data_IF_617596254344
#
_entry.id   IF_617596254344
#
_cell.length_a   1.000
_cell.length_b   1.000
_cell.length_c   1.000
_cell.angle_alpha   90.00
_cell.angle_beta   90.00
_cell.angle_gamma   90.00
#
_symmetry.space_group_name_H-M   'P 1'
#
loop_
_entity.id
_entity.type
_entity.pdbx_description
1 polymer ?
#
# COMPACT_ATOMS: atom_id res chain seq x y z
N UNK A 1 17.82 17.76 -8.72
CA UNK A 1 18.50 16.28 -8.28
C UNK A 1 17.22 15.62 -9.62
N UNK A 2 17.62 14.73 -10.23
CA UNK A 2 16.83 13.90 -10.93
C UNK A 2 16.06 12.84 -9.53
N UNK A 3 14.53 13.03 -9.75
CA UNK A 3 14.08 11.88 -8.75
C UNK A 3 14.55 10.58 -8.70
N UNK A 4 13.86 9.66 -7.89
CA UNK A 4 14.42 8.07 -8.10
C UNK A 4 13.83 7.75 -9.59
N UNK A 5 14.49 6.85 -10.05
CA UNK A 5 13.70 5.93 -11.31
C UNK A 5 12.52 5.07 -11.37
N UNK A 6 11.50 4.94 -11.83
CA UNK A 6 10.52 3.95 -11.25
C UNK A 6 10.51 2.16 -11.31
N UNK A 7 11.83 1.70 -11.71
CA UNK A 7 12.48 1.00 -11.34
C UNK A 7 12.76 0.57 -9.78
N UNK A 8 13.47 2.21 -9.73
CA UNK A 8 14.48 1.66 -8.27
C UNK A 8 12.70 1.73 -7.03
N UNK A 9 12.17 2.13 -7.39
CA UNK A 9 10.54 2.20 -5.97
C UNK A 9 10.05 1.11 -6.16
N UNK A 10 9.76 0.07 -7.31
CA UNK A 10 9.40 -1.15 -7.64
C UNK A 10 10.28 -2.16 -7.02
N UNK A 11 11.93 -2.05 -6.87
CA UNK A 11 12.14 -2.77 -6.57
C UNK A 11 12.09 -2.74 -4.88
N UNK A 12 12.42 -1.52 -4.49
CA UNK A 12 12.53 -1.11 -3.22
C UNK A 12 10.57 -1.89 -2.20
N UNK A 13 9.63 -1.74 -3.29
CA UNK A 13 8.53 -2.40 -2.85
C UNK A 13 8.72 -4.01 -2.84
N UNK A 14 9.29 -4.04 -3.78
CA UNK A 14 9.27 -5.83 -3.54
C UNK A 14 10.62 -6.12 -2.33
N UNK A 15 11.26 -5.44 -2.19
CA UNK A 15 12.29 -5.62 -0.87
C UNK A 15 11.06 -5.36 0.53
N UNK A 16 10.22 -4.20 0.37
CA UNK A 16 9.48 -4.07 1.66
C UNK A 16 8.31 -5.18 1.63
N UNK A 17 8.24 -5.34 0.87
CA UNK A 17 6.67 -7.10 1.21
C UNK A 17 7.53 -8.02 1.60
N UNK A 18 8.82 -8.38 0.82
CA UNK A 18 9.23 -9.91 1.24
C UNK A 18 10.18 -9.75 2.59
N UNK A 19 10.06 -8.73 2.93
CA UNK A 19 10.94 -8.83 4.54
C UNK A 19 10.12 -8.29 5.86
N UNK A 20 8.96 -8.91 5.42
CA UNK A 20 7.92 -8.93 6.33
C UNK A 20 7.58 -7.02 6.92
N UNK A 21 7.73 -5.96 6.15
CA UNK A 21 7.09 -5.01 6.32
C UNK A 21 8.04 -4.15 7.22
N UNK A 22 9.75 -4.54 7.36
CA UNK A 22 10.57 -3.38 8.10
C UNK A 22 10.03 -2.07 8.55
N UNK A 23 10.13 -1.25 9.39
CA UNK A 23 9.53 -0.13 9.66
C UNK A 23 10.68 1.18 8.97
N UNK A 24 11.79 0.90 8.52
CA UNK A 24 12.89 1.56 8.01
C UNK A 24 12.92 1.53 6.54
N UNK A 25 12.56 0.19 6.35
CA UNK A 25 12.31 0.21 4.85
C UNK A 25 10.85 1.12 3.89
N UNK A 26 9.49 1.25 5.34
CA UNK A 26 8.17 1.56 5.03
C UNK A 26 8.26 3.11 4.57
N UNK A 27 9.64 3.79 5.93
CA UNK A 27 9.86 5.04 5.55
C UNK A 27 10.65 5.61 4.42
N UNK A 28 11.30 4.98 3.97
CA UNK A 28 12.52 5.30 2.74
C UNK A 28 11.43 4.78 1.50
N UNK A 29 10.62 3.51 1.21
CA UNK A 29 9.66 3.37 0.39
C UNK A 29 8.65 5.14 0.24
N UNK A 30 7.70 5.20 1.03
CA UNK A 30 7.25 6.63 0.89
C UNK A 30 7.91 7.61 0.82
N UNK A 31 8.95 7.56 1.18
CA UNK A 31 9.93 9.10 0.75
C UNK A 31 10.11 8.80 -0.74
N UNK A 32 10.64 7.56 -1.11
CA UNK A 32 11.18 7.73 -2.83
C UNK A 32 9.73 7.69 -3.64
N UNK A 33 8.68 6.99 -3.24
CA UNK A 33 7.25 6.93 -3.64
C UNK A 33 6.60 8.16 -3.91
N UNK A 34 6.98 9.33 -3.07
CA UNK A 34 6.47 10.95 -2.92
C UNK A 34 7.46 11.54 -4.44
N UNK A 35 8.39 10.92 -4.55
CA UNK A 35 9.63 12.07 -5.59
C UNK A 35 8.90 11.21 -7.16
N UNK A 36 8.20 10.17 -7.53
CA UNK A 36 8.00 9.90 -8.88
C UNK A 36 6.89 10.64 -9.12
N UNK A 37 6.21 9.98 -10.61
CA UNK A 37 5.85 11.27 -11.21
C UNK A 37 4.14 11.23 -10.52
N UNK A 38 3.44 12.19 -10.18
CA UNK A 38 2.11 12.00 -9.13
C UNK A 38 0.90 11.36 -10.10
N UNK A 39 1.08 10.96 -11.55
CA UNK A 39 -0.02 9.98 -11.87
C UNK A 39 0.31 8.57 -11.27
N UNK A 40 1.62 8.41 -11.28
CA UNK A 40 1.85 7.25 -10.24
C UNK A 40 1.89 6.41 -9.70
N UNK A 41 1.75 7.89 -8.74
CA UNK A 41 1.56 7.97 -6.73
C UNK A 41 0.19 7.65 -6.85
N UNK A 42 -0.87 8.54 -7.43
CA UNK A 42 -1.97 7.92 -7.84
C UNK A 42 -2.77 6.79 -8.00
N UNK A 43 -2.16 6.10 -9.00
CA UNK A 43 -1.95 4.75 -9.43
C UNK A 43 -1.94 3.97 -8.41
N UNK A 44 -0.78 3.76 -7.75
CA UNK A 44 -0.33 2.71 -6.82
C UNK A 44 -1.33 3.16 -5.54
N UNK A 45 -1.80 4.40 -5.06
CA UNK A 45 -2.75 4.47 -4.15
C UNK A 45 -4.27 3.90 -4.52
N UNK A 46 -4.46 3.68 -5.73
CA UNK A 46 -5.59 3.26 -6.01
C UNK A 46 -5.25 1.44 -6.00
N UNK A 47 -4.14 0.96 -6.40
CA UNK A 47 -4.42 -0.18 -5.97
C UNK A 47 -4.51 -0.61 -4.62
N UNK A 48 -3.45 0.13 -3.49
CA UNK A 48 -3.69 0.09 -2.61
C UNK A 48 -5.52 -0.12 -2.19
N UNK A 49 -5.94 0.85 -2.12
CA UNK A 49 -7.48 0.87 -2.10
C UNK A 49 -7.80 -0.08 -2.64
N UNK A 50 -8.05 -0.55 -3.70
CA UNK A 50 -8.77 -1.82 -4.28
C UNK A 50 -8.29 -2.66 -3.41
N UNK A 51 -7.23 -2.67 -3.17
CA UNK A 51 -6.60 -4.37 -2.24
C UNK A 51 -7.57 -4.21 -0.56
N UNK A 52 -7.70 -2.89 -0.21
CA UNK A 52 -8.39 -2.88 1.07
C UNK A 52 -9.56 -2.88 1.08
N UNK A 53 -10.56 -2.31 -0.11
CA UNK A 53 -12.04 -2.96 -0.66
C UNK A 53 -12.03 -3.96 -0.29
N UNK A 54 -10.70 -5.59 -1.11
CA UNK A 54 -11.12 -7.13 -1.45
C UNK A 54 -11.03 -7.33 -0.27
N UNK A 55 -10.29 -6.95 1.15
CA UNK A 55 -10.10 -7.84 2.17
C UNK A 55 -10.96 -7.07 3.38
N UNK A 56 -11.85 -5.64 3.09
CA UNK A 56 -12.77 -6.23 3.63
C UNK A 56 -14.11 -6.83 3.62
N UNK A 57 -14.01 -7.65 2.31
CA UNK A 57 -14.45 -8.19 1.50
C UNK A 57 -15.00 -10.26 2.30
N UNK A 58 -13.80 -10.33 2.95
CA UNK A 58 -12.98 -10.82 3.17
C UNK A 58 -13.88 -12.08 4.48
N UNK A 59 -14.73 -13.29 3.92
CA UNK A 59 -15.40 -13.75 5.42
C UNK A 59 -14.72 -14.60 5.62
N UNK A 60 -13.21 -15.14 5.03
CA UNK A 60 -12.62 -16.43 5.79
C UNK A 60 -10.92 -15.78 5.91
N UNK A 61 -10.41 -15.14 7.10
CA UNK A 61 -8.70 -14.94 7.68
C UNK A 61 -8.51 -15.56 8.74
N UNK A 62 -7.55 -15.57 8.86
CA UNK A 62 -6.67 -16.39 9.85
C UNK A 62 -6.22 -15.16 11.13
N UNK A 63 -5.50 -15.85 12.19
CA UNK A 63 -5.80 -14.91 13.20
C UNK A 63 -4.04 -13.53 12.24
N UNK A 64 -3.28 -14.21 11.28
CA UNK A 64 -2.37 -13.45 11.11
C UNK A 64 -2.95 -12.08 10.24
N UNK A 65 -3.44 -12.56 9.61
CA UNK A 65 -4.43 -11.59 8.61
C UNK A 65 -5.66 -10.39 9.54
N UNK A 66 -6.15 -10.90 10.15
CA UNK A 66 -7.69 -10.42 11.14
C UNK A 66 -7.48 -9.12 11.63
N UNK A 67 -6.16 -8.71 11.61
CA UNK A 67 -5.91 -7.19 12.02
C UNK A 67 -6.08 -6.33 10.76
N UNK A 68 -5.68 -6.73 9.76
CA UNK A 68 -5.30 -6.27 8.60
C UNK A 68 -6.91 -5.73 7.91
N UNK A 69 -7.81 -7.08 7.80
CA UNK A 69 -8.98 -7.59 7.75
C UNK A 69 -10.15 -6.29 8.53
N UNK A 70 -9.89 -6.59 9.78
CA UNK A 70 -10.67 -5.46 11.17
C UNK A 70 -10.60 -4.04 10.28
N UNK A 71 -8.83 -4.07 10.09
CA UNK A 71 -8.83 -2.35 9.58
C UNK A 71 -9.39 -1.71 8.29
N UNK A 72 -9.61 -2.76 7.28
CA UNK A 72 -9.53 -2.84 6.36
C UNK A 72 -11.38 -2.49 6.37
N UNK A 73 -12.67 -3.44 7.14
CA UNK A 73 -14.16 -3.24 7.06
C UNK A 73 -13.89 -1.73 8.06
N UNK A 74 -13.29 -1.52 8.97
CA UNK A 74 -13.67 -0.30 9.09
C UNK A 74 -13.29 1.06 8.40
N UNK A 75 -12.40 0.97 7.32
CA UNK A 75 -12.11 1.68 6.35
C UNK A 75 -13.01 1.51 5.63
N UNK A 76 -13.46 0.60 5.24
CA UNK A 76 -14.57 0.59 3.59
C UNK A 76 -15.17 1.51 3.50
N UNK A 77 -16.23 2.41 4.59
CA UNK A 77 -17.41 3.29 4.16
C UNK A 77 -16.47 4.85 3.70
N UNK A 78 -15.31 4.71 4.23
CA UNK A 78 -14.53 6.30 3.86
C UNK A 78 -13.56 5.86 2.14
N UNK A 79 -12.78 5.07 2.24
CA UNK A 79 -12.79 4.77 1.18
C UNK A 79 -14.28 4.45 -0.17
N UNK A 80 -14.92 4.18 0.17
CA UNK A 80 -15.82 4.52 -1.13
C UNK A 80 -16.23 5.56 -1.43
N UNK A 81 -15.97 6.45 -0.36
CA UNK A 81 -16.62 8.01 -0.61
C UNK A 81 -15.16 8.99 -0.96
N UNK A 82 -14.14 8.34 -1.02
CA UNK A 82 -12.88 9.06 -1.07
C UNK A 82 -12.40 8.77 -2.49
N UNK A 83 -12.63 7.39 -3.07
CA UNK A 83 -12.25 6.59 -4.06
C UNK A 83 -13.23 5.93 -4.99
#
# INVERSE_FOLDING_TARGET
MKGPKTEDVAEMLIQYINSICIEELSKELVDRMSQIHPTLQQNFTRVCVDWFKELSEKKYYDLRNEASVLLAKRLRKELDSSY
#
